data_IF_029766226943
#
_entry.id   IF_029766226943
#
_cell.length_a   1.000
_cell.length_b   1.000
_cell.length_c   1.000
_cell.angle_alpha   90.00
_cell.angle_beta   90.00
_cell.angle_gamma   90.00
#
_symmetry.space_group_name_H-M   'P 1'
#
loop_
_entity.id
_entity.type
_entity.pdbx_description
1 polymer ?
#
# COMPACT_ATOMS: atom_id res chain seq x y z
N UNK A 1 -35.55 5.06 -21.01
CA UNK A 1 -34.76 4.04 -21.18
C UNK A 1 -33.55 4.83 -21.43
N UNK A 2 -33.22 5.87 -20.56
CA UNK A 2 -31.27 6.33 -21.31
C UNK A 2 -30.97 7.06 -19.65
N UNK A 3 -30.13 6.29 -19.33
CA UNK A 3 -28.45 6.71 -18.36
C UNK A 3 -27.60 6.08 -17.98
N UNK A 4 -26.81 6.15 -19.08
CA UNK A 4 -25.22 5.20 -19.01
C UNK A 4 -24.24 6.34 -18.30
N UNK A 5 -24.48 6.60 -17.07
CA UNK A 5 -23.51 7.09 -16.22
C UNK A 5 -22.55 6.11 -15.78
N UNK A 6 -20.85 5.86 -16.83
CA UNK A 6 -19.80 5.08 -16.16
C UNK A 6 -20.69 4.38 -14.93
N UNK A 7 -20.89 2.90 -15.33
CA UNK A 7 -21.23 1.62 -14.32
C UNK A 7 -19.91 1.27 -13.49
N UNK A 8 -19.31 1.95 -12.39
CA UNK A 8 -18.51 1.94 -11.37
C UNK A 8 -18.56 0.80 -11.02
N UNK A 9 -19.96 0.06 -10.62
CA UNK A 9 -19.87 -1.30 -10.01
C UNK A 9 -19.58 -2.43 -11.07
N UNK A 10 -20.63 -2.11 -12.20
CA UNK A 10 -20.81 -3.68 -12.74
C UNK A 10 -19.90 -3.93 -13.93
N UNK A 11 -18.87 -2.28 -14.51
CA UNK A 11 -18.63 -2.63 -15.77
C UNK A 11 -16.83 -2.70 -15.37
N UNK A 12 -16.34 -3.98 -15.79
CA UNK A 12 -15.11 -4.67 -15.20
C UNK A 12 -14.22 -3.56 -15.81
N UNK A 13 -14.37 -2.42 -16.59
CA UNK A 13 -13.39 -1.82 -16.83
C UNK A 13 -13.27 -0.65 -16.02
N UNK A 14 -13.79 -0.41 -14.87
CA UNK A 14 -13.87 0.76 -13.90
C UNK A 14 -14.17 0.47 -12.51
N UNK A 15 -14.56 -0.84 -12.49
CA UNK A 15 -14.06 -1.72 -10.94
C UNK A 15 -13.03 -1.40 -10.52
N UNK A 16 -11.63 -1.46 -11.47
CA UNK A 16 -10.33 -1.71 -10.76
C UNK A 16 -9.76 0.16 -10.19
N UNK A 17 -10.13 0.79 -10.95
CA UNK A 17 -10.17 2.14 -11.12
C UNK A 17 -10.54 2.14 -9.71
N UNK A 18 -12.05 2.02 -9.47
CA UNK A 18 -12.54 2.51 -8.72
C UNK A 18 -12.44 2.44 -6.95
N UNK A 19 -11.69 1.03 -6.61
CA UNK A 19 -11.09 0.53 -6.00
C UNK A 19 -9.75 0.61 -5.26
N UNK A 20 -9.13 1.30 -6.41
CA UNK A 20 -8.03 2.27 -6.02
C UNK A 20 -8.21 3.80 -6.03
N UNK A 21 -8.84 4.20 -6.57
CA UNK A 21 -9.59 5.53 -5.60
C UNK A 21 -9.87 5.79 -4.23
N UNK A 22 -10.63 4.61 -3.80
CA UNK A 22 -11.09 4.44 -2.42
C UNK A 22 -9.80 3.66 -1.48
N UNK A 23 -8.74 2.63 -2.05
CA UNK A 23 -7.81 2.69 -1.23
C UNK A 23 -6.97 4.06 -1.28
N UNK A 24 -6.84 4.56 -2.25
CA UNK A 24 -6.05 5.85 -2.35
C UNK A 24 -6.86 7.21 -0.72
N UNK A 25 -7.46 6.83 -0.88
CA UNK A 25 -8.40 7.56 0.80
C UNK A 25 -8.09 7.08 1.69
N UNK A 26 -7.65 5.70 2.02
CA UNK A 26 -7.41 5.44 3.60
C UNK A 26 -6.14 5.58 3.55
N UNK A 27 -5.12 6.27 2.50
CA UNK A 27 -3.45 6.79 2.82
C UNK A 27 -3.61 7.97 4.22
N UNK A 28 -4.71 8.17 4.58
CA UNK A 28 -4.12 9.05 5.88
C UNK A 28 -3.42 8.90 7.04
N UNK A 29 -3.58 7.55 7.09
CA UNK A 29 -2.87 6.86 8.21
C UNK A 29 -1.03 7.03 8.03
N UNK A 30 -0.64 7.16 6.45
CA UNK A 30 0.57 7.06 6.32
C UNK A 30 0.89 8.76 6.49
N UNK A 31 0.23 9.65 5.66
CA UNK A 31 0.33 10.97 5.93
C UNK A 31 0.70 11.17 7.46
N UNK A 32 0.02 10.84 8.23
CA UNK A 32 0.40 11.23 10.39
C UNK A 32 1.44 10.65 10.22
N UNK A 33 2.15 9.56 10.10
CA UNK A 33 3.22 9.08 10.01
C UNK A 33 4.80 9.82 9.39
N UNK A 34 4.47 10.54 7.87
CA UNK A 34 5.14 11.12 7.38
C UNK A 34 5.03 12.59 7.87
N UNK A 35 4.31 13.64 8.52
CA UNK A 35 3.83 14.60 9.29
C UNK A 35 4.67 14.17 10.84
N UNK A 36 4.66 13.09 11.22
CA UNK A 36 5.55 13.03 12.08
C UNK A 36 6.99 13.26 12.16
N UNK A 37 7.49 12.17 11.32
CA UNK A 37 8.96 12.67 10.25
C UNK A 37 9.40 13.62 9.99
N UNK A 38 8.64 14.30 9.71
CA UNK A 38 8.81 15.74 9.18
C UNK A 38 8.90 16.98 10.69
N UNK A 39 8.11 16.44 11.73
CA UNK A 39 8.64 17.03 12.89
C UNK A 39 9.66 16.85 13.48
N UNK A 40 10.23 15.74 13.59
CA UNK A 40 11.40 15.22 13.52
C UNK A 40 12.74 15.90 13.27
N UNK A 41 12.86 16.93 12.08
CA UNK A 41 13.52 17.06 11.02
C UNK A 41 14.01 18.68 11.50
N UNK A 42 14.98 18.97 12.22
CA UNK A 42 15.81 20.27 13.06
C UNK A 42 15.43 21.11 11.76
N UNK A 43 15.24 22.24 12.49
CA UNK A 43 15.37 23.80 11.70
C UNK A 43 16.61 24.24 10.69
N UNK A 44 17.43 23.73 11.81
CA UNK A 44 18.44 24.33 11.48
C UNK A 44 19.40 23.51 10.21
N UNK A 45 18.70 22.47 9.88
CA UNK A 45 19.52 22.15 8.71
C UNK A 45 18.57 22.90 7.10
N UNK A 46 17.74 23.65 7.22
CA UNK A 46 17.20 24.60 6.63
C UNK A 46 17.48 25.85 6.61
N UNK A 47 17.76 26.39 7.89
CA UNK A 47 18.67 27.61 7.67
C UNK A 47 19.96 27.55 7.10
N UNK A 48 20.50 26.45 7.24
CA UNK A 48 22.13 26.58 6.71
C UNK A 48 21.54 26.49 5.21
N UNK A 49 21.29 25.58 4.67
CA UNK A 49 20.89 25.04 3.31
C UNK A 49 20.32 26.82 2.35
N UNK A 50 19.76 27.49 3.89
CA UNK A 50 19.31 28.79 3.12
C UNK A 50 20.27 29.72 2.93
N UNK A 51 21.34 29.75 3.96
CA UNK A 51 22.63 30.29 3.75
C UNK A 51 23.09 30.13 2.88
N UNK A 52 23.71 28.52 2.46
CA UNK A 52 24.30 27.82 1.07
C UNK A 52 23.46 28.07 0.18
N UNK A 53 22.37 28.84 -0.22
CA UNK A 53 21.60 29.42 -1.58
C UNK A 53 21.13 28.14 -2.07
N UNK A 54 20.70 27.26 -1.53
CA UNK A 54 19.59 25.88 -2.23
C UNK A 54 18.41 26.60 -2.09
N UNK A 55 17.72 25.73 -3.44
CA UNK A 55 16.55 26.49 -3.50
C UNK A 55 15.46 25.40 -2.56
N UNK A 56 14.07 25.89 -2.42
CA UNK A 56 13.30 24.43 -2.25
C UNK A 56 13.45 23.22 -2.94
N UNK A 57 13.60 22.82 -4.25
CA UNK A 57 13.55 21.76 -4.76
C UNK A 57 14.74 21.13 -4.01
N UNK A 58 15.90 21.80 -4.17
CA UNK A 58 17.07 20.82 -3.34
C UNK A 58 17.23 20.89 -1.97
N UNK A 59 16.57 21.59 -1.33
CA UNK A 59 16.18 21.09 -0.23
C UNK A 59 14.97 20.08 0.27
N UNK A 60 14.19 19.62 -0.67
CA UNK A 60 13.68 18.72 -0.40
C UNK A 60 14.30 17.75 -0.64
N UNK A 61 14.92 17.67 -2.23
CA UNK A 61 15.80 16.44 -2.88
C UNK A 61 16.79 16.31 -1.77
N UNK A 62 17.46 17.13 -1.42
CA UNK A 62 18.81 16.89 -0.29
C UNK A 62 18.65 16.50 1.31
N UNK A 63 17.61 17.60 2.26
CA UNK A 63 17.03 17.27 3.61
C UNK A 63 16.03 16.57 3.48
N UNK A 64 14.63 16.57 3.14
CA UNK A 64 13.37 16.11 3.62
C UNK A 64 13.73 15.04 2.71
N UNK A 65 13.96 14.70 1.84
CA UNK A 65 13.78 13.09 1.25
C UNK A 65 14.71 12.10 1.98
N UNK A 66 15.88 12.29 2.02
CA UNK A 66 16.79 11.46 3.28
C UNK A 66 15.97 11.44 3.97
N UNK A 67 15.91 12.28 5.05
CA UNK A 67 15.83 12.25 6.58
C UNK A 67 14.77 11.47 6.65
N UNK A 68 13.38 12.07 6.09
CA UNK A 68 12.40 11.10 5.88
C UNK A 68 12.29 9.57 5.51
N UNK A 69 13.25 9.06 4.66
CA UNK A 69 13.62 7.89 4.05
C UNK A 69 13.19 6.86 5.12
N UNK A 70 13.27 6.65 6.53
CA UNK A 70 13.09 5.49 7.33
C UNK A 70 11.58 5.58 7.76
N UNK A 71 10.73 7.05 7.51
CA UNK A 71 9.36 6.91 7.27
C UNK A 71 8.91 6.27 6.12
N UNK A 72 9.50 6.61 5.21
CA UNK A 72 8.70 6.32 3.98
C UNK A 72 9.03 5.11 3.70
N UNK A 73 9.96 4.33 3.97
CA UNK A 73 10.53 3.10 3.73
C UNK A 73 9.05 1.57 4.88
N UNK A 74 8.97 2.32 6.07
CA UNK A 74 7.88 1.86 7.00
C UNK A 74 6.60 1.81 6.32
N UNK A 75 6.13 2.77 6.16
CA UNK A 75 4.76 3.52 4.92
C UNK A 75 4.77 2.23 3.60
N UNK A 76 6.04 1.65 2.91
CA UNK A 76 6.17 1.25 1.84
C UNK A 76 6.05 -0.29 2.31
N UNK A 77 6.73 -0.80 3.64
CA UNK A 77 6.65 -2.18 3.62
C UNK A 77 5.25 -2.56 4.17
N UNK A 78 4.53 -1.45 5.41
CA UNK A 78 3.15 -1.62 5.43
C UNK A 78 1.63 -1.53 4.45
N UNK A 79 2.12 -0.84 3.52
CA UNK A 79 1.36 -0.96 2.73
C UNK A 79 1.18 -1.89 1.57
N UNK A 80 2.67 -2.15 1.09
CA UNK A 80 2.76 -3.85 1.02
C UNK A 80 2.17 -5.01 1.00
N UNK A 81 2.62 -5.33 2.62
CA UNK A 81 1.71 -6.26 3.05
C UNK A 81 0.42 -6.06 2.91
N UNK A 82 -0.07 -5.06 3.15
CA UNK A 82 -1.66 -4.66 3.70
C UNK A 82 -1.90 -4.87 1.98
N UNK A 83 -1.51 -4.41 1.12
CA UNK A 83 -2.45 -4.17 -0.26
C UNK A 83 -2.57 -6.11 -0.82
N UNK A 84 -1.74 -6.86 -0.55
CA UNK A 84 -1.38 -8.47 -0.32
C UNK A 84 -2.44 -9.07 0.71
N UNK A 85 -2.91 -8.06 1.28
CA UNK A 85 -3.72 -8.96 2.89
C UNK A 85 -5.33 -8.26 2.40
N UNK A 86 -5.59 -7.76 1.51
CA UNK A 86 -6.71 -6.79 1.63
C UNK A 86 -7.79 -7.90 1.00
N UNK A 87 -8.91 -8.05 2.37
CA UNK A 87 -10.44 -8.41 1.54
C UNK A 87 -11.40 -7.98 1.34
N UNK A 88 -11.62 -6.84 2.56
CA UNK A 88 -12.80 -6.31 2.67
C UNK A 88 -13.33 -5.08 1.88
N UNK A 89 -12.22 -5.02 1.52
CA UNK A 89 -12.25 -3.89 -0.11
C UNK A 89 -13.29 -4.90 -0.84
N UNK A 90 -12.13 -5.56 -1.41
CA UNK A 90 -12.46 -6.60 -2.71
C UNK A 90 -14.16 -7.34 -2.66
N UNK A 91 -14.18 -7.97 -1.58
CA UNK A 91 -15.54 -8.19 -0.97
C UNK A 91 -16.42 -7.85 -1.18
N UNK A 92 -16.35 -6.53 -0.40
CA UNK A 92 -17.67 -5.24 -0.73
C UNK A 92 -18.09 -4.83 -2.16
N UNK A 93 -16.92 -4.60 -3.12
CA UNK A 93 -17.32 -4.43 -4.53
C UNK A 93 -17.74 -5.69 -5.13
N UNK A 94 -17.65 -6.86 -5.02
CA UNK A 94 -17.35 -7.86 -5.78
C UNK A 94 -18.80 -8.22 -5.82
N UNK A 95 -19.50 -8.31 -4.74
CA UNK A 95 -20.60 -9.17 -4.14
C UNK A 95 -21.37 -8.75 -3.30
N UNK A 96 -20.63 -8.70 -2.24
CA UNK A 96 -21.48 -7.72 -0.80
C UNK A 96 -21.70 -9.35 -0.23
N UNK A 97 -22.86 -9.17 0.32
CA UNK A 97 -23.73 -9.91 1.52
C UNK A 97 -23.75 -11.27 1.09
N UNK A 98 -23.56 -11.45 -0.48
CA UNK A 98 -23.99 -12.77 -1.24
C UNK A 98 -23.05 -13.76 -1.76
N UNK A 99 -21.87 -13.43 -0.94
CA UNK A 99 -20.30 -14.11 -1.39
C UNK A 99 -19.66 -13.16 -2.09
N UNK A 100 -18.00 -14.07 -2.50
CA UNK A 100 -17.13 -12.92 -3.16
C UNK A 100 -17.26 -14.27 -4.98
N UNK A 101 -17.84 -13.09 -5.76
CA UNK A 101 -18.33 -13.52 -7.36
C UNK A 101 -16.74 -13.01 -7.88
N UNK A 102 -15.62 -12.45 -7.62
CA UNK A 102 -14.45 -12.16 -8.26
C UNK A 102 -15.08 -10.82 -9.06
N UNK A 103 -16.40 -10.13 -8.77
CA UNK A 103 -16.34 -8.76 -9.52
C UNK A 103 -16.97 -9.33 -10.83
N UNK A 104 -17.30 -8.09 -11.90
CA UNK A 104 -17.78 -8.13 -13.43
C UNK A 104 -17.03 -9.14 -14.16
N UNK A 105 -16.74 -10.39 -14.58
CA UNK A 105 -15.18 -10.59 -15.09
C UNK A 105 -14.22 -11.04 -14.70
N UNK A 106 -14.24 -11.20 -13.63
CA UNK A 106 -13.01 -11.90 -12.30
C UNK A 106 -12.58 -10.45 -12.66
N UNK A 107 -12.31 -9.28 -12.68
CA UNK A 107 -11.77 -8.06 -12.86
C UNK A 107 -11.02 -7.68 -10.93
N UNK A 108 -12.09 -8.04 -10.14
CA UNK A 108 -11.59 -8.19 -8.56
C UNK A 108 -10.68 -9.31 -7.68
N UNK A 109 -10.62 -10.20 -8.99
CA UNK A 109 -10.10 -11.72 -8.27
C UNK A 109 -8.16 -11.50 -7.76
N UNK A 110 -8.23 -10.95 -6.56
CA UNK A 110 -7.29 -11.23 -5.88
C UNK A 110 -7.07 -13.01 -4.83
N UNK A 111 -5.87 -12.60 -4.68
CA UNK A 111 -5.23 -14.15 -3.87
C UNK A 111 -5.88 -14.34 -2.45
N UNK A 112 -6.23 -13.71 -1.81
CA UNK A 112 -6.39 -13.29 -0.60
C UNK A 112 -7.76 -13.95 -0.93
N UNK A 113 -9.19 -12.79 -1.25
CA UNK A 113 -10.63 -13.39 -1.35
C UNK A 113 -10.68 -14.71 -1.94
N UNK A 114 -9.81 -14.86 -3.07
CA UNK A 114 -9.98 -16.30 -3.86
C UNK A 114 -9.32 -17.83 -2.64
N UNK A 115 -8.41 -17.61 -1.45
CA UNK A 115 -8.09 -18.39 -0.53
C UNK A 115 -9.44 -18.22 0.42
N UNK A 116 -10.09 -17.49 0.70
CA UNK A 116 -11.28 -17.69 1.74
C UNK A 116 -12.26 -18.03 0.63
N UNK A 117 -12.88 -17.78 -0.10
CA UNK A 117 -13.66 -18.63 -1.31
C UNK A 117 -13.47 -19.93 -0.88
N UNK A 118 -12.17 -20.29 -1.29
CA UNK A 118 -12.41 -22.40 -1.44
C UNK A 118 -11.95 -22.60 0.00
N UNK A 119 -11.35 -21.93 1.04
CA UNK A 119 -11.62 -22.35 2.17
C UNK A 119 -12.81 -22.60 3.28
N UNK A 120 -13.82 -21.23 2.94
CA UNK A 120 -14.84 -21.29 3.59
C UNK A 120 -16.27 -21.52 2.80
N UNK A 121 -16.13 -21.14 1.47
CA UNK A 121 -17.42 -21.81 0.73
C UNK A 121 -17.21 -23.11 0.35
N UNK A 122 -16.10 -23.56 -0.24
CA UNK A 122 -15.86 -24.48 -0.83
C UNK A 122 -15.61 -26.02 0.18
N UNK A 123 -15.38 -25.59 1.38
CA UNK A 123 -15.16 -26.76 2.53
C UNK A 123 -13.74 -26.86 2.42
N UNK A 124 -12.66 -26.63 1.32
CA UNK A 124 -11.65 -27.49 0.91
C UNK A 124 -10.48 -26.56 2.01
N UNK A 125 -10.29 -26.46 3.53
CA UNK A 125 -10.01 -25.87 4.37
C UNK A 125 -8.52 -26.10 4.30
N UNK A 126 -8.31 -27.60 3.68
CA UNK A 126 -6.33 -27.97 3.90
C UNK A 126 -5.79 -27.54 2.04
N UNK A 127 -6.98 -27.54 1.10
CA UNK A 127 -6.35 -26.32 0.04
C UNK A 127 -5.86 -24.98 0.68
N UNK A 128 -6.73 -24.23 1.63
CA UNK A 128 -6.96 -22.83 1.74
C UNK A 128 -5.85 -23.17 2.12
N UNK A 129 -5.71 -23.76 2.89
CA UNK A 129 -4.13 -23.23 3.87
C UNK A 129 -2.73 -23.45 3.32
N UNK A 130 -3.37 -24.39 2.58
CA UNK A 130 -1.66 -24.23 1.77
C UNK A 130 -1.58 -23.34 0.38
N UNK A 131 -2.53 -22.55 0.17
CA UNK A 131 -2.41 -21.28 -0.43
C UNK A 131 -2.39 -20.03 0.01
N UNK A 132 -2.36 -19.65 1.70
CA UNK A 132 -2.13 -19.06 2.47
C UNK A 132 -0.65 -18.81 2.59
N UNK A 133 0.35 -20.38 3.04
CA UNK A 133 1.26 -20.49 3.41
C UNK A 133 1.95 -19.60 1.91
N UNK A 134 1.67 -20.04 0.65
CA UNK A 134 1.82 -20.09 -0.45
C UNK A 134 1.98 -18.26 -0.61
N UNK A 135 0.67 -17.42 -0.28
CA UNK A 135 0.70 -16.48 -0.27
C UNK A 135 1.77 -15.29 0.81
N UNK A 136 1.82 -16.21 1.84
CA UNK A 136 2.67 -15.77 2.86
C UNK A 136 4.43 -15.43 2.15
N UNK A 137 4.56 -16.42 1.64
CA UNK A 137 5.99 -16.96 1.18
C UNK A 137 6.31 -15.40 0.05
N UNK A 138 5.01 -15.20 -0.99
CA UNK A 138 4.58 -14.18 -2.02
C UNK A 138 5.52 -12.98 -0.65
N UNK A 139 4.10 -12.62 -0.03
CA UNK A 139 4.70 -11.35 0.93
C UNK A 139 6.06 -11.41 1.20
N UNK A 140 6.60 -12.81 2.16
CA UNK A 140 7.83 -12.65 2.73
C UNK A 140 8.95 -12.16 1.73
N UNK A 141 9.05 -12.60 0.23
CA UNK A 141 9.88 -12.03 -0.83
C UNK A 141 9.99 -11.13 -1.00
N UNK A 142 8.73 -10.15 -1.32
CA UNK A 142 8.20 -8.84 -1.64
C UNK A 142 8.88 -7.96 -0.31
N UNK A 143 8.84 -8.60 0.69
CA UNK A 143 8.95 -7.97 2.41
C UNK A 143 10.70 -7.38 2.16
N UNK A 144 11.33 -9.05 2.16
CA UNK A 144 12.57 -9.34 2.37
C UNK A 144 13.41 -8.23 1.14
N UNK A 145 12.99 -8.61 -0.09
CA UNK A 145 13.68 -7.13 -1.10
C UNK A 145 13.61 -6.32 -0.90
N UNK A 146 12.41 -5.89 -0.35
CA UNK A 146 12.57 -4.14 0.13
C UNK A 146 13.11 -3.42 1.07
N UNK A 147 13.65 -4.74 2.66
CA UNK A 147 14.23 -4.65 3.36
C UNK A 147 16.01 -4.45 2.95
N UNK A 148 16.13 -5.40 1.68
CA UNK A 148 17.52 -5.59 1.13
C UNK A 148 17.94 -4.31 0.73
N UNK A 149 16.46 -3.66 -0.13
CA UNK A 149 16.98 -2.45 -0.59
C UNK A 149 16.96 -1.23 0.00
N UNK A 150 16.65 -1.42 1.31
CA UNK A 150 16.55 -0.26 2.26
C UNK A 150 17.97 -0.30 2.37
N UNK A 151 18.91 -0.67 2.43
CA UNK A 151 20.59 -0.48 2.85
C UNK A 151 21.11 0.12 1.91
N UNK A 152 20.66 0.82 0.93
CA UNK A 152 21.02 1.36 -0.30
C UNK A 152 20.51 3.22 -0.25
N UNK A 153 19.39 3.26 0.78
CA UNK A 153 18.69 4.22 0.04
C UNK A 153 17.75 4.99 1.57
N UNK A 154 18.22 4.56 2.72
CA UNK A 154 17.17 4.52 3.96
C UNK A 154 18.49 5.21 4.89
N UNK A 155 18.21 6.34 5.48
CA UNK A 155 19.35 7.00 6.20
C UNK A 155 18.69 7.43 7.69
N UNK A 156 19.42 6.50 8.60
CA UNK A 156 19.15 6.91 9.86
C UNK A 156 19.84 7.94 10.48
N UNK A 157 19.17 8.81 11.08
CA UNK A 157 20.14 9.92 11.80
C UNK A 157 21.27 9.32 12.77
N UNK A 158 20.76 7.87 13.52
CA UNK A 158 21.60 7.44 14.61
C UNK A 158 23.29 7.23 15.15
N UNK A 159 23.52 7.37 13.59
CA UNK A 159 25.40 7.04 13.70
C UNK A 159 25.73 8.35 13.29
N UNK A 160 26.28 9.24 14.33
CA UNK A 160 27.22 10.21 14.98
C UNK A 160 27.36 10.05 16.22
N UNK A 161 27.66 9.31 16.87
CA UNK A 161 28.38 9.36 18.31
C UNK A 161 29.68 9.77 18.39
#
# INVERSE_FOLDING_TARGET
>A
MTCNPYDWLSNPKFTMPAVIIVSAWTLGQSLLIYLAGLQGIEAGYYEAASIDGANGWQKFRSITLPLLSPAIFFNVVTLLIGAFQEFTKFVIWSGGANGFTGGPSDSLLTLFPYIWEKGFEDNHLGLATAMAFGLFAVIAIFTAINFTAQRRWVFYQEERR
#
